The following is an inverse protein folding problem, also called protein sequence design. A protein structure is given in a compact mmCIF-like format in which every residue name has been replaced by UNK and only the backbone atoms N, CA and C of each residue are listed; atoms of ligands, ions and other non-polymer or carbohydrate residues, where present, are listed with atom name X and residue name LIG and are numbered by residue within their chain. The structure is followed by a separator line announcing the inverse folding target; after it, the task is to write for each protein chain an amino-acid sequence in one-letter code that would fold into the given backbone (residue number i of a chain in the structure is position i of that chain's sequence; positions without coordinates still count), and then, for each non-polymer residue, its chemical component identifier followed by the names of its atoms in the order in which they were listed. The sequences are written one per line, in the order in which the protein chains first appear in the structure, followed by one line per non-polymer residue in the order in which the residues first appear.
data_IF_679850120802
#
_entry.id   IF_679850120802
#
_cell.length_a   1.000
_cell.length_b   1.000
_cell.length_c   1.000
_cell.angle_alpha   90.00
_cell.angle_beta   90.00
_cell.angle_gamma   90.00
#
_symmetry.space_group_name_H-M   'P 1'
#
loop_
_entity.id
_entity.type
_entity.pdbx_description
1 polymer ?
#
# COMPACT_ATOMS: atom_id res chain seq x y z
N UNK A 1 7.35 -7.39 -18.33
CA UNK A 1 7.98 -5.91 -19.04
C UNK A 1 7.95 -5.37 -18.22
N UNK A 2 9.16 -4.27 -18.52
CA UNK A 2 9.98 -3.18 -17.15
C UNK A 2 8.75 -2.28 -16.55
N UNK A 3 7.74 -2.20 -16.64
CA UNK A 3 6.66 -1.49 -16.05
C UNK A 3 5.86 -2.21 -15.35
N UNK A 4 5.56 -3.73 -14.80
CA UNK A 4 5.49 -4.30 -13.81
C UNK A 4 5.97 -4.11 -12.76
N UNK A 5 7.86 -4.62 -12.75
CA UNK A 5 8.45 -4.28 -11.78
C UNK A 5 8.34 -3.11 -10.86
N UNK A 6 8.23 -1.72 -11.66
CA UNK A 6 8.41 -0.45 -11.58
C UNK A 6 7.12 -0.24 -10.38
N UNK A 7 5.74 -1.24 -10.84
CA UNK A 7 4.82 -0.94 -10.12
C UNK A 7 5.04 -1.26 -8.86
N UNK A 8 5.49 -2.93 -9.38
CA UNK A 8 5.48 -3.44 -7.59
C UNK A 8 6.65 -2.80 -6.47
N UNK A 9 7.73 -2.03 -6.76
CA UNK A 9 8.47 -1.16 -6.43
C UNK A 9 7.36 -0.02 -5.76
N UNK A 10 6.98 0.65 -6.39
CA UNK A 10 5.65 1.35 -5.61
C UNK A 10 4.75 1.34 -5.01
N UNK A 11 4.15 -0.32 -4.77
CA UNK A 11 3.41 -0.55 -4.32
C UNK A 11 4.07 -1.27 -2.69
N UNK A 12 5.33 -1.55 -2.69
CA UNK A 12 6.14 -1.65 -1.97
C UNK A 12 6.08 -0.27 -1.29
N UNK A 13 6.79 0.75 -1.51
CA UNK A 13 7.19 2.19 -0.94
C UNK A 13 5.42 2.65 -0.16
N UNK A 14 4.82 2.48 -1.38
CA UNK A 14 3.37 2.61 -0.29
C UNK A 14 3.15 2.34 0.90
N UNK A 15 3.18 0.33 0.94
CA UNK A 15 2.99 0.32 2.05
C UNK A 15 3.95 0.87 3.38
N UNK A 16 5.18 0.94 2.98
CA UNK A 16 5.94 1.44 4.23
C UNK A 16 5.90 2.46 4.22
N UNK A 17 4.75 3.44 3.89
CA UNK A 17 3.92 4.74 4.35
C UNK A 17 3.07 4.40 4.96
N UNK A 18 2.15 3.94 4.52
CA UNK A 18 1.45 3.45 5.56
C UNK A 18 1.90 3.01 6.76
N UNK A 19 2.33 2.16 7.20
CA UNK A 19 3.13 1.54 8.15
C UNK A 19 4.02 2.74 8.93
N UNK A 20 4.55 3.66 8.41
CA UNK A 20 5.17 4.46 8.94
C UNK A 20 3.79 5.55 9.75
N UNK A 21 2.54 6.06 8.82
CA UNK A 21 1.94 6.76 9.21
C UNK A 21 0.84 6.07 10.10
N UNK A 22 0.58 4.55 10.24
CA UNK A 22 -0.23 4.31 11.09
C UNK A 22 0.30 4.08 12.44
N UNK A 23 1.95 3.93 13.26
CA UNK A 23 2.15 3.71 13.53
C UNK A 23 2.69 5.17 14.31
N UNK A 24 2.47 6.40 13.67
CA UNK A 24 2.83 7.47 14.30
C UNK A 24 1.40 8.77 14.78
N UNK A 25 0.31 7.45 13.97
CA UNK A 25 -0.94 8.62 14.63
C UNK A 25 -1.29 7.55 15.94
N UNK A 26 -1.66 8.61 16.59
CA UNK A 26 -2.69 8.27 18.03
C UNK A 26 -4.58 8.48 17.42
N UNK A 27 -4.91 8.78 16.76
CA UNK A 27 -5.85 9.28 16.16
C UNK A 27 -6.19 8.37 15.81
N UNK A 28 -7.97 7.19 16.12
CA UNK A 28 -8.58 6.09 15.69
C UNK A 28 -9.16 6.60 14.45
N UNK A 29 -9.47 7.46 14.06
CA UNK A 29 -9.81 7.28 12.91
C UNK A 29 -9.20 7.41 11.97
N UNK A 30 -7.47 7.84 12.16
CA UNK A 30 -6.44 8.43 11.03
C UNK A 30 -6.06 6.49 10.50
N UNK A 31 -6.35 5.74 12.04
CA UNK A 31 -5.80 4.67 12.14
C UNK A 31 -6.70 3.55 11.16
N UNK A 32 -8.15 3.89 11.54
CA UNK A 32 -9.06 3.34 10.79
C UNK A 32 -8.61 3.53 8.78
N UNK A 33 -8.62 4.68 8.91
CA UNK A 33 -8.20 4.70 7.27
C UNK A 33 -6.70 4.28 6.79
N UNK A 34 -5.97 4.23 7.47
CA UNK A 34 -4.55 3.51 7.24
C UNK A 34 -5.19 2.34 7.32
N UNK A 35 -5.96 1.57 7.71
CA UNK A 35 -6.09 -0.07 7.45
C UNK A 35 -7.15 0.15 6.41
N UNK A 36 -7.97 0.83 5.82
CA UNK A 36 -8.27 1.30 4.68
C UNK A 36 -7.59 1.03 3.50
N UNK A 37 -6.81 1.65 3.77
CA UNK A 37 -5.87 2.21 2.43
C UNK A 37 -4.90 1.19 1.70
N UNK A 38 -4.47 0.04 3.28
CA UNK A 38 -3.87 -0.82 3.31
C UNK A 38 -4.48 -2.39 2.61
N UNK A 39 -5.58 -2.20 2.92
CA UNK A 39 -6.57 -3.28 2.02
C UNK A 39 -7.16 -2.52 0.40
N UNK A 40 -7.24 -1.00 0.38
CA UNK A 40 -6.83 -0.90 -1.48
C UNK A 40 -5.46 -1.59 -2.00
N UNK A 41 -4.39 -1.07 -1.23
CA UNK A 41 -3.32 -1.16 -1.90
C UNK A 41 -2.82 -2.88 -2.03
N UNK A 42 -3.21 -3.93 -1.01
CA UNK A 42 -3.59 -5.10 -1.35
C UNK A 42 -3.96 -5.72 -2.71
N UNK A 43 -5.57 -4.96 -3.05
CA UNK A 43 -5.84 -5.45 -4.11
C UNK A 43 -5.01 -4.49 -5.23
N UNK A 44 -4.51 -3.80 -5.25
CA UNK A 44 -3.49 -2.72 -6.57
C UNK A 44 -2.30 -3.95 -6.67
N UNK A 45 -1.92 -4.64 -5.36
CA UNK A 45 -0.79 -5.22 -5.22
C UNK A 45 -1.19 -7.00 -6.08
N UNK A 46 -2.15 -6.93 -6.28
CA UNK A 46 -2.73 -7.93 -6.87
C UNK A 46 -3.15 -8.00 -8.53
N UNK A 47 -3.71 -6.95 -9.12
CA UNK A 47 -3.70 -5.94 -10.41
C UNK A 47 -2.10 -6.26 -10.90
N UNK A 48 -1.45 -5.91 -9.83
CA UNK A 48 0.03 -5.38 -10.38
C UNK A 48 0.93 -6.70 -10.37
N UNK A 49 0.50 -8.08 -9.58
CA UNK A 49 0.98 -9.42 -9.96
C UNK A 49 0.85 -9.92 -11.24
N UNK A 50 -0.38 -10.00 -11.99
CA UNK A 50 -1.27 -10.17 -12.69
C UNK A 50 -0.86 -9.38 -13.74
N UNK A 51 -0.61 -8.32 -14.05
CA UNK A 51 0.49 -8.18 -15.13
C UNK A 51 1.93 -8.37 -15.52
N UNK A 52 2.24 -9.01 -14.81
CA UNK A 52 3.42 -9.98 -15.12
C UNK A 52 4.07 -10.78 -16.60
#
# INVERSE_FOLDING_TARGET
TGSGKKLEFLVQELLREFNTVGSKSSDAEMTQLVVDAKCELERIREQVANLQ
#
